data_IF_767461872005
#
_entry.id   IF_767461872005
#
_cell.length_a   1.000
_cell.length_b   1.000
_cell.length_c   1.000
_cell.angle_alpha   90.00
_cell.angle_beta   90.00
_cell.angle_gamma   90.00
#
_symmetry.space_group_name_H-M   'P 1'
#
loop_
_entity.id
_entity.type
_entity.pdbx_description
1 polymer ?
#
# COMPACT_ATOMS: atom_id res chain seq x y z
N UNK A 1 3.29 -20.02 18.04
CA UNK A 1 3.88 -18.82 18.77
C UNK A 1 2.48 -18.09 19.37
N UNK A 2 1.74 -17.83 20.61
CA UNK A 2 1.13 -17.45 21.17
C UNK A 2 0.92 -16.11 20.89
N UNK A 3 -0.38 -15.53 20.69
CA UNK A 3 -0.54 -13.80 20.01
C UNK A 3 -0.28 -13.18 21.38
N UNK A 4 -0.30 -13.72 22.63
CA UNK A 4 0.37 -12.98 23.85
C UNK A 4 2.05 -12.23 23.69
N UNK A 5 2.77 -13.30 23.08
CA UNK A 5 4.19 -13.29 22.91
C UNK A 5 4.16 -12.29 21.69
N UNK A 6 3.36 -12.28 20.69
CA UNK A 6 3.81 -11.07 19.58
C UNK A 6 3.68 -9.82 20.29
N UNK A 7 2.38 -9.57 20.84
CA UNK A 7 2.22 -8.15 21.74
C UNK A 7 3.14 -7.61 22.52
N UNK A 8 3.88 -8.89 23.45
CA UNK A 8 4.59 -8.00 24.33
C UNK A 8 6.16 -7.82 23.42
N UNK A 9 6.49 -8.12 22.58
CA UNK A 9 7.37 -8.18 21.39
C UNK A 9 6.82 -6.36 20.74
N UNK A 10 5.72 -6.72 20.32
CA UNK A 10 5.12 -5.16 19.44
C UNK A 10 5.33 -4.06 20.45
N UNK A 11 4.99 -4.38 21.75
CA UNK A 11 4.74 -3.49 22.88
C UNK A 11 6.57 -2.81 23.39
N UNK A 12 7.69 -3.47 22.70
CA UNK A 12 9.05 -3.02 23.26
C UNK A 12 9.21 -1.81 22.36
N UNK A 13 9.62 -0.68 23.24
CA UNK A 13 10.17 0.69 22.75
C UNK A 13 10.46 1.01 21.31
N UNK A 14 11.39 0.05 21.22
CA UNK A 14 12.53 0.48 19.65
C UNK A 14 10.90 -0.05 18.77
N UNK A 15 9.98 -0.97 18.96
CA UNK A 15 9.00 -1.32 18.00
C UNK A 15 8.07 -0.03 17.74
N UNK A 16 7.89 -0.01 19.12
CA UNK A 16 6.86 1.66 19.01
C UNK A 16 7.32 3.16 18.53
N UNK A 17 8.62 3.27 18.77
CA UNK A 17 9.03 4.06 18.10
C UNK A 17 9.52 4.08 16.88
N UNK A 18 9.83 2.91 16.03
CA UNK A 18 9.76 2.80 14.77
C UNK A 18 8.36 2.68 14.38
N UNK A 19 7.69 2.10 14.67
CA UNK A 19 5.76 2.61 14.15
C UNK A 19 5.58 4.10 14.03
N UNK A 20 5.79 4.78 15.22
CA UNK A 20 5.94 6.25 14.84
C UNK A 20 6.42 6.93 14.14
N UNK A 21 8.02 6.90 13.75
CA UNK A 21 9.01 7.16 12.83
C UNK A 21 8.08 7.03 11.33
N UNK A 22 7.64 5.31 11.58
CA UNK A 22 6.93 5.23 10.01
C UNK A 22 6.05 5.78 9.49
N UNK A 23 5.19 5.89 10.49
CA UNK A 23 3.57 6.82 10.45
C UNK A 23 3.75 8.24 10.49
N UNK A 24 4.70 8.75 10.80
CA UNK A 24 5.05 10.41 10.45
C UNK A 24 5.73 10.52 9.09
N UNK A 25 6.69 9.62 8.89
CA UNK A 25 7.21 9.72 7.86
C UNK A 25 6.27 9.77 6.61
N UNK A 26 5.39 8.25 7.00
CA UNK A 26 4.05 7.98 5.92
C UNK A 26 3.49 8.88 5.90
N UNK A 27 2.77 9.78 6.65
CA UNK A 27 1.86 10.30 6.53
C UNK A 27 2.58 12.08 5.89
N UNK A 28 3.42 12.33 6.47
CA UNK A 28 4.19 13.67 5.84
C UNK A 28 4.68 13.41 4.31
N UNK A 29 4.80 12.06 3.88
CA UNK A 29 4.68 12.04 2.38
C UNK A 29 3.59 11.43 1.68
N UNK A 30 2.79 10.80 2.55
CA UNK A 30 0.91 10.89 1.99
C UNK A 30 0.66 12.07 1.50
N UNK A 31 0.89 13.48 2.41
CA UNK A 31 0.62 14.69 2.06
C UNK A 31 0.81 15.09 0.92
N UNK A 32 2.18 14.42 0.41
CA UNK A 32 2.58 15.19 -0.83
C UNK A 32 2.04 14.92 -2.06
N UNK A 33 1.60 15.23 -3.12
CA UNK A 33 0.89 14.65 -4.38
C UNK A 33 1.62 14.19 -5.03
N UNK A 34 1.74 13.23 -5.45
CA UNK A 34 2.60 12.96 -6.74
C UNK A 34 3.59 11.28 -5.94
N UNK A 35 3.96 11.71 -4.72
CA UNK A 35 4.48 10.51 -4.07
C UNK A 35 3.52 9.33 -3.66
N UNK A 36 3.94 8.11 -3.80
CA UNK A 36 2.80 7.03 -3.75
C UNK A 36 3.32 6.15 -2.33
N UNK A 37 2.69 5.60 -1.24
CA UNK A 37 2.84 4.94 -0.46
C UNK A 37 3.95 3.36 -0.79
N UNK A 38 4.23 3.01 -2.01
CA UNK A 38 4.59 1.86 -2.62
C UNK A 38 6.25 2.51 -2.42
N UNK A 39 6.29 3.66 -3.64
CA UNK A 39 7.80 4.81 -3.63
C UNK A 39 8.05 4.67 -2.51
N UNK A 40 7.52 5.44 -1.17
CA UNK A 40 8.18 5.73 0.27
C UNK A 40 8.70 4.70 0.78
N UNK A 41 7.29 3.18 0.73
CA UNK A 41 8.47 2.14 1.58
C UNK A 41 9.59 1.73 0.47
N UNK A 42 9.69 1.51 -0.33
CA UNK A 42 10.71 1.78 -1.57
C UNK A 42 12.22 2.30 -0.74
N UNK A 43 12.14 3.82 -0.99
CA UNK A 43 12.93 4.16 -0.46
C UNK A 43 13.76 3.71 0.78
N UNK A 44 12.52 3.81 1.66
CA UNK A 44 12.99 3.63 3.37
C UNK A 44 13.08 1.99 3.68
N UNK A 45 12.93 1.03 2.85
CA UNK A 45 13.35 -0.32 2.84
C UNK A 45 14.83 -0.16 2.95
N UNK A 46 15.83 0.39 2.81
CA UNK A 46 17.10 -0.11 2.96
C UNK A 46 17.32 0.05 4.41
N UNK A 47 16.52 1.45 5.18
CA UNK A 47 16.97 1.65 6.56
C UNK A 47 16.10 0.45 7.71
N UNK A 48 15.32 0.10 6.79
CA UNK A 48 14.67 -1.13 7.57
C UNK A 48 15.26 -2.26 7.52
N UNK A 49 16.42 -2.34 7.33
CA UNK A 49 16.93 -3.62 6.86
C UNK A 49 18.20 -3.67 7.93
N UNK A 50 18.22 -2.66 8.69
CA UNK A 50 19.54 -2.29 9.76
C UNK A 50 18.83 -2.74 11.10
N UNK A 51 17.17 -2.26 10.89
CA UNK A 51 16.85 -2.66 12.33
C UNK A 51 15.79 -3.98 12.79
N UNK A 52 16.03 -4.88 11.61
CA UNK A 52 15.61 -6.27 12.22
C UNK A 52 14.54 -6.36 11.54
N UNK A 53 13.82 -7.45 11.12
CA UNK A 53 12.84 -8.30 10.67
C UNK A 53 11.44 -7.86 10.93
N UNK A 54 11.78 -7.63 12.76
CA UNK A 54 10.18 -7.34 13.65
C UNK A 54 10.14 -5.44 13.42
N UNK A 55 11.12 -4.83 13.80
CA UNK A 55 10.81 -3.38 13.48
C UNK A 55 10.80 -2.62 12.27
N UNK A 56 11.63 -3.73 11.08
CA UNK A 56 11.63 -3.19 9.82
C UNK A 56 9.80 -3.47 9.33
N UNK A 57 9.18 -4.57 9.65
CA UNK A 57 7.89 -4.54 8.80
C UNK A 57 6.85 -3.61 9.46
N UNK A 58 7.10 -3.40 11.38
CA UNK A 58 6.22 -2.60 11.68
C UNK A 58 6.59 -1.14 11.41
N UNK A 59 7.82 -0.62 11.24
CA UNK A 59 8.22 0.34 10.21
C UNK A 59 7.18 0.69 9.08
N UNK A 60 7.38 0.03 8.05
CA UNK A 60 7.12 -0.44 6.85
C UNK A 60 5.47 -0.37 6.52
N UNK A 61 5.06 -0.92 7.98
CA UNK A 61 3.34 -0.69 7.92
C UNK A 61 3.01 0.51 8.68
N UNK A 62 3.77 1.12 9.51
CA UNK A 62 3.83 2.37 9.80
C UNK A 62 3.47 3.64 8.54
N UNK A 63 4.69 3.02 7.75
CA UNK A 63 4.27 3.98 6.44
C UNK A 63 2.89 4.23 5.56
N UNK A 64 2.85 2.63 5.43
CA UNK A 64 1.71 1.99 4.37
C UNK A 64 0.52 2.97 4.94
N UNK A 65 0.05 2.80 6.99
CA UNK A 65 -1.08 3.20 7.09
C UNK A 65 -0.77 5.15 6.99
N UNK A 66 0.39 5.72 7.64
CA UNK A 66 0.29 6.88 7.68
C UNK A 66 0.33 7.27 5.91
N UNK A 67 0.78 7.02 4.65
CA UNK A 67 0.73 7.39 3.99
C UNK A 67 -0.89 7.31 3.19
N UNK A 68 -1.25 5.94 3.10
CA UNK A 68 -2.47 6.12 2.57
C UNK A 68 -3.51 7.21 3.50
N UNK A 69 -2.83 7.34 5.14
CA UNK A 69 -4.34 8.17 5.32
C UNK A 69 -3.93 9.92 4.92
N UNK A 70 -2.48 10.49 5.14
CA UNK A 70 -2.31 11.51 4.90
C UNK A 70 -2.40 11.39 3.13
N UNK A 71 -2.63 10.92 2.07
CA UNK A 71 -2.93 10.87 0.55
C UNK A 71 -4.29 11.05 0.83
N UNK A 72 -5.79 10.56 1.76
CA UNK A 72 -7.01 10.70 1.85
C UNK A 72 -7.08 12.30 2.47
N UNK A 73 -6.02 12.41 3.26
CA UNK A 73 -6.43 14.24 3.73
C UNK A 73 -6.26 14.94 2.60
N UNK A 74 -5.35 14.89 1.75
CA UNK A 74 -5.12 15.97 0.35
C UNK A 74 -6.42 15.78 -0.89
N UNK A 75 -6.83 14.38 -0.84
CA UNK A 75 -7.51 14.10 -1.70
C UNK A 75 -9.17 14.62 -1.11
N UNK A 76 -9.50 14.82 0.50
CA UNK A 76 -10.43 15.03 0.34
C UNK A 76 -10.36 16.97 0.88
N UNK A 77 -9.23 17.70 0.96
CA UNK A 77 -9.26 18.68 0.97
C UNK A 77 -8.87 19.71 -0.18
N UNK A 78 -7.96 18.74 -1.10
CA UNK A 78 -7.58 19.63 -2.43
C UNK A 78 -8.05 19.07 -3.77
N UNK A 79 -9.03 18.00 -3.67
CA UNK A 79 -9.30 17.08 -4.84
C UNK A 79 -8.10 16.60 -6.07
N UNK A 80 -6.89 16.31 -5.10
CA UNK A 80 -6.06 15.74 -5.73
C UNK A 80 -5.42 14.25 -5.15
N UNK A 81 -5.53 13.34 -5.69
CA UNK A 81 -5.79 11.82 -5.45
C UNK A 81 -4.00 11.66 -5.76
N UNK A 82 -3.38 11.04 -4.86
CA UNK A 82 -1.84 10.37 -4.62
C UNK A 82 -2.36 9.43 -4.97
N UNK A 83 -3.35 8.50 -5.01
CA UNK A 83 -3.20 7.40 -5.32
C UNK A 83 -4.89 6.41 -5.98
N UNK A 84 -4.27 5.76 -6.54
CA UNK A 84 -5.76 4.83 -7.56
C UNK A 84 -6.95 4.83 -6.51
N UNK A 85 -6.54 4.43 -4.98
CA UNK A 85 -7.67 4.33 -4.38
C UNK A 85 -8.57 5.38 -3.89
N UNK A 86 -7.31 6.61 -3.84
CA UNK A 86 -7.98 7.80 -2.95
C UNK A 86 -8.69 8.45 -4.10
N UNK A 87 -8.88 8.19 -5.08
CA UNK A 87 -10.01 8.74 -5.96
C UNK A 87 -11.31 8.95 -5.79
N UNK A 88 -11.58 7.42 -5.56
CA UNK A 88 -13.03 7.64 -4.97
C UNK A 88 -13.17 8.15 -3.60
N UNK A 89 -12.25 8.22 -2.90
CA UNK A 89 -12.36 9.76 -1.95
C UNK A 89 -12.44 11.03 -2.11
N UNK A 90 -12.13 11.70 -3.22
CA UNK A 90 -12.04 12.98 -3.68
C UNK A 90 -13.18 12.91 -4.31
N UNK A 91 -13.92 11.82 -4.75
CA UNK A 91 -15.66 12.43 -5.12
C UNK A 91 -16.61 12.29 -4.01
N UNK A 92 -16.68 11.81 -3.26
CA UNK A 92 -17.80 12.01 -2.00
C UNK A 92 -16.85 12.99 -1.32
N UNK A 93 -15.45 13.19 -0.34
CA UNK A 93 -14.63 13.84 0.48
C UNK A 93 -14.98 14.92 0.16
N UNK A 94 -14.15 15.12 -1.52
CA UNK A 94 -14.22 17.01 -1.56
C UNK A 94 -15.41 17.22 -1.65
N UNK A 95 -16.28 16.61 -2.12
CA UNK A 95 -17.94 17.60 -2.43
C UNK A 95 -18.07 17.64 -0.89
N UNK A 96 -18.41 17.01 0.04
CA UNK A 96 -18.38 17.28 1.89
C UNK A 96 -17.58 18.59 2.24
N UNK A 97 -16.09 18.45 1.56
CA UNK A 97 -14.93 19.46 2.16
C UNK A 97 -16.06 20.93 1.38
N UNK A 98 -16.55 21.40 -0.13
CA UNK A 98 -16.92 22.30 -0.38
C UNK A 98 -18.01 23.14 0.31
N UNK A 99 -18.68 21.75 1.12
CA UNK A 99 -20.11 22.41 1.90
C UNK A 99 -19.75 22.91 2.84
N UNK A 100 -18.19 23.00 3.36
CA UNK A 100 -17.58 23.65 4.78
C UNK A 100 -18.21 22.50 6.07
N UNK A 101 -18.10 21.18 4.97
CA UNK A 101 -17.91 20.04 6.43
C UNK A 101 -16.58 18.92 5.99
N UNK A 102 -15.37 19.88 5.71
CA UNK A 102 -14.26 18.81 5.54
C UNK A 102 -13.79 18.05 6.86
N UNK A 103 -13.79 18.73 7.85
CA UNK A 103 -13.32 17.76 9.65
C UNK A 103 -14.38 16.49 9.37
N UNK A 104 -15.80 16.38 9.25
CA UNK A 104 -16.80 15.72 9.38
C UNK A 104 -16.32 14.49 8.14
N UNK A 105 -15.99 14.56 6.82
CA UNK A 105 -15.47 13.96 5.99
C UNK A 105 -13.74 13.40 6.84
N UNK A 106 -13.13 13.82 7.36
CA UNK A 106 -11.29 13.51 7.43
C UNK A 106 -11.70 12.32 8.63
N UNK A 107 -12.71 12.86 9.52
CA UNK A 107 -13.13 11.81 10.85
C UNK A 107 -13.76 10.68 10.49
N UNK A 108 -14.95 11.01 9.58
CA UNK A 108 -15.69 9.51 9.03
C UNK A 108 -14.39 8.83 8.76
N UNK A 109 -13.27 8.90 7.36
CA UNK A 109 -12.66 8.17 6.52
C UNK A 109 -11.98 8.02 8.03
N UNK A 110 -11.32 8.96 8.86
CA UNK A 110 -10.38 8.05 9.51
C UNK A 110 -10.87 6.97 10.54
N UNK A 111 -12.24 6.96 11.13
CA UNK A 111 -12.90 5.86 12.11
C UNK A 111 -13.66 4.97 11.09
N UNK A 112 -13.22 5.08 9.72
CA UNK A 112 -13.52 3.87 8.87
C UNK A 112 -12.57 3.14 8.62
N UNK A 113 -11.63 3.51 8.35
CA UNK A 113 -10.27 3.15 8.34
C UNK A 113 -9.99 2.49 9.41
N UNK A 114 -9.50 2.87 10.68
CA UNK A 114 -9.35 2.21 11.62
C UNK A 114 -10.60 0.95 12.47
N UNK A 115 -11.42 1.18 11.73
CA UNK A 115 -12.91 0.52 12.36
C UNK A 115 -12.35 -1.13 11.35
N UNK A 116 -12.43 -1.04 10.31
CA UNK A 116 -12.25 -1.76 9.34
C UNK A 116 -11.06 -2.38 9.53
N UNK A 117 -9.48 -1.59 9.25
CA UNK A 117 -8.44 -2.33 9.09
C UNK A 117 -8.21 -2.93 10.60
N UNK A 118 -8.89 -2.67 12.01
CA UNK A 118 -8.46 -3.25 13.25
C UNK A 118 -9.35 -4.71 12.88
N UNK A 119 -10.69 -4.61 12.33
CA UNK A 119 -11.51 -5.62 12.43
C UNK A 119 -10.93 -6.88 11.29
N UNK A 120 -9.76 -5.91 9.99
CA UNK A 120 -9.24 -7.06 9.52
C UNK A 120 -7.81 -7.41 9.50
N UNK A 121 -7.71 -6.86 10.30
CA UNK A 121 -6.22 -7.55 10.77
C UNK A 121 -6.57 -8.47 12.20
N UNK A 122 -7.41 -8.55 12.95
CA UNK A 122 -8.16 -9.29 13.72
C UNK A 122 -8.51 -10.74 12.85
N UNK A 123 -9.44 -10.40 12.27
CA UNK A 123 -9.82 -11.42 11.03
C UNK A 123 -8.64 -12.01 10.64
N UNK A 124 -7.51 -11.82 10.09
CA UNK A 124 -6.33 -11.59 9.10
C UNK A 124 -5.41 -12.89 10.22
N UNK A 125 -5.44 -12.59 11.47
CA UNK A 125 -4.58 -13.17 12.61
C UNK A 125 -5.32 -14.74 12.86
N UNK A 126 -6.79 -14.80 12.92
CA UNK A 126 -7.53 -15.36 13.03
C UNK A 126 -7.26 -16.96 11.70
N UNK A 127 -7.48 -16.38 10.36
CA UNK A 127 -7.12 -16.98 9.81
C UNK A 127 -5.94 -17.34 8.90
N UNK A 128 -4.82 -16.75 9.84
CA UNK A 128 -3.14 -17.01 9.17
C UNK A 128 -2.92 -18.57 9.55
N UNK A 129 -3.02 -19.33 10.60
CA UNK A 129 -2.44 -20.59 10.99
C UNK A 129 -3.53 -21.04 9.69
N UNK A 130 -4.47 -21.49 9.22
CA UNK A 130 -4.90 -22.31 8.49
C UNK A 130 -4.53 -21.88 6.95
N UNK A 131 -4.55 -20.51 6.54
CA UNK A 131 -3.59 -20.13 5.89
C UNK A 131 -2.12 -20.71 5.20
N UNK A 132 -1.24 -20.76 6.83
CA UNK A 132 0.04 -21.09 6.58
C UNK A 132 0.63 -22.82 6.38
N UNK A 133 -0.98 -23.58 6.86
CA UNK A 133 -0.57 -25.05 6.55
C UNK A 133 -1.28 -24.97 4.98
N UNK A 134 -2.18 -24.14 4.27
CA UNK A 134 -1.89 -24.44 3.23
C UNK A 134 -0.83 -23.89 1.90
N UNK A 135 -0.33 -22.85 2.68
CA UNK A 135 1.05 -22.56 2.20
C UNK A 135 2.29 -23.31 2.00
N UNK A 136 2.67 -24.18 3.25
CA UNK A 136 3.32 -24.70 3.54
C UNK A 136 3.52 -26.29 2.40
N UNK A 137 1.70 -26.56 2.46
CA UNK A 137 1.48 -27.53 1.14
C UNK A 137 2.35 -27.63 0.23
N UNK A 138 2.37 -26.23 -0.25
CA UNK A 138 2.43 -26.18 -1.70
C UNK A 138 4.05 -26.49 -2.43
N UNK A 139 3.64 -27.39 -3.65
CA UNK A 139 4.53 -27.68 -4.14
C UNK A 139 5.42 -26.34 -5.19
N UNK A 140 6.54 -26.93 -6.02
CA UNK A 140 6.98 -26.32 -7.03
C UNK A 140 6.03 -25.75 -8.03
N UNK A 141 5.10 -26.76 -7.97
CA UNK A 141 3.82 -26.21 -9.78
C UNK A 141 2.99 -25.11 -8.95
N UNK A 142 2.13 -25.66 -7.84
CA UNK A 142 1.71 -24.66 -7.06
C UNK A 142 2.19 -22.86 -6.96
N UNK A 143 3.31 -23.23 -6.67
CA UNK A 143 4.04 -21.99 -6.51
C UNK A 143 4.17 -20.79 -8.07
N UNK A 144 4.26 -22.10 -8.89
CA UNK A 144 4.69 -21.29 -10.14
C UNK A 144 3.67 -20.44 -10.88
N UNK A 145 2.21 -21.33 -10.67
CA UNK A 145 1.50 -21.34 -10.72
C UNK A 145 0.75 -19.82 -9.82
N UNK A 146 0.83 -19.91 -9.10
CA UNK A 146 0.54 -18.38 -8.35
C UNK A 146 1.55 -17.36 -8.65
N UNK A 147 2.77 -17.45 -9.08
CA UNK A 147 3.60 -16.25 -9.37
C UNK A 147 3.24 -16.09 -10.81
N UNK A 148 2.90 -17.14 -11.67
CA UNK A 148 2.31 -16.42 -13.30
C UNK A 148 1.34 -15.67 -12.82
N UNK A 149 -0.17 -16.39 -12.29
CA UNK A 149 -1.23 -15.79 -11.61
C UNK A 149 -0.46 -14.21 -11.48
N UNK A 150 0.28 -14.19 -10.28
CA UNK A 150 0.47 -12.52 -10.05
C UNK A 150 1.00 -11.48 -11.05
N UNK A 151 2.03 -12.18 -11.36
CA UNK A 151 2.52 -11.85 -13.02
C UNK A 151 1.26 -10.84 -14.37
N UNK A 152 -0.03 -11.91 -14.11
CA UNK A 152 -0.38 -11.69 -15.38
C UNK A 152 -1.71 -10.91 -14.62
N UNK A 153 -1.66 -10.73 -13.33
CA UNK A 153 -2.66 -9.89 -12.67
C UNK A 153 -2.42 -8.45 -12.28
N UNK A 154 -1.05 -8.46 -12.43
CA UNK A 154 0.19 -7.34 -12.33
C UNK A 154 0.16 -6.36 -13.66
N UNK A 155 0.15 -7.52 -14.80
CA UNK A 155 0.34 -7.00 -16.37
C UNK A 155 -1.31 -5.99 -16.61
N UNK A 156 -2.35 -6.81 -16.08
CA UNK A 156 -3.50 -6.01 -16.56
C UNK A 156 -3.78 -4.94 -15.71
N UNK A 157 -3.41 -5.12 -14.42
CA UNK A 157 -3.59 -3.71 -13.80
C UNK A 157 -2.88 -2.13 -14.55
N UNK A 158 -1.83 -2.99 -14.81
CA UNK A 158 -0.79 -1.42 -14.61
C UNK A 158 -0.68 -0.27 -15.90
N UNK A 159 -2.24 -0.26 -16.39
CA UNK A 159 -2.95 0.74 -17.25
C UNK A 159 -2.63 0.34 -18.91
N UNK A 160 -2.71 1.68 -19.51
CA UNK A 160 -2.65 1.65 -21.16
C UNK A 160 -2.21 0.70 -22.12
N UNK A 161 -1.46 -0.21 -21.83
CA UNK A 161 -0.94 -1.18 -22.75
C UNK A 161 -0.51 -2.41 -22.15
N UNK A 162 -1.40 -3.43 -22.63
CA UNK A 162 -1.16 -4.78 -21.84
C UNK A 162 0.65 -5.19 -21.84
N UNK A 163 0.51 -5.11 -23.43
CA UNK A 163 1.81 -5.25 -23.72
C UNK A 163 3.42 -5.13 -23.28
N UNK A 164 3.46 -3.47 -22.89
CA UNK A 164 3.89 -3.17 -22.38
C UNK A 164 4.69 -3.13 -20.87
N UNK A 165 3.23 -3.90 -19.74
CA UNK A 165 3.27 -3.91 -18.48
C UNK A 165 3.94 -5.30 -18.97
N UNK A 166 3.45 -6.43 -19.50
CA UNK A 166 4.26 -7.74 -19.85
C UNK A 166 5.79 -7.84 -19.89
N UNK A 167 5.95 -6.91 -21.33
CA UNK A 167 7.87 -6.81 -21.32
C UNK A 167 8.45 -6.66 -19.94
N UNK A 168 7.88 -5.11 -19.20
CA UNK A 168 8.41 -4.73 -18.39
C UNK A 168 8.47 -6.09 -17.14
N UNK A 169 7.12 -7.05 -16.99
CA UNK A 169 7.52 -7.78 -16.20
C UNK A 169 8.33 -9.09 -16.86
N UNK A 170 8.37 -9.22 -17.76
CA UNK A 170 9.62 -10.68 -18.58
C UNK A 170 10.76 -10.08 -17.69
N UNK A 171 11.20 -8.34 -18.65
CA UNK A 171 12.49 -7.66 -17.96
C UNK A 171 12.63 -8.16 -16.54
N UNK A 172 11.78 -7.87 -15.29
CA UNK A 172 12.55 -7.81 -14.40
C UNK A 172 12.13 -9.31 -13.73
N UNK A 173 11.76 -10.20 -14.15
CA UNK A 173 12.14 -11.94 -14.84
C UNK A 173 13.61 -12.07 -14.87
N UNK A 174 13.67 -11.83 -16.01
CA UNK A 174 15.03 -11.85 -16.79
C UNK A 174 15.98 -11.25 -15.55
N UNK A 175 16.32 -10.17 -15.56
CA UNK A 175 17.00 -9.43 -14.05
C UNK A 175 16.94 -10.19 -13.13
N UNK A 176 16.46 -10.54 -12.43
CA UNK A 176 15.86 -11.42 -11.16
C UNK A 176 16.94 -13.18 -11.50
N UNK A 177 17.26 -13.68 -12.44
CA UNK A 177 17.89 -14.88 -12.56
C UNK A 177 19.11 -14.83 -13.09
N UNK A 178 19.55 -13.31 -13.18
CA UNK A 178 21.07 -12.95 -13.02
C UNK A 178 21.65 -13.37 -11.57
N UNK A 179 22.89 -14.30 -11.70
CA UNK A 179 23.55 -14.65 -10.41
C UNK A 179 23.44 -16.10 -10.25
N UNK A 180 23.97 -16.51 -9.18
CA UNK A 180 23.85 -17.85 -8.81
C UNK A 180 22.61 -18.59 -8.23
N UNK A 181 22.15 -19.58 -8.97
CA UNK A 181 20.96 -20.21 -8.62
C UNK A 181 20.92 -20.79 -7.53
N UNK A 182 20.04 -20.52 -6.54
CA UNK A 182 19.96 -20.99 -4.89
C UNK A 182 19.82 -22.67 -4.72
N UNK A 183 19.22 -22.91 -5.90
CA UNK A 183 18.45 -24.75 -5.51
C UNK A 183 19.46 -25.09 -6.20
N UNK A 184 20.24 -24.68 -7.73
CA UNK A 184 20.72 -25.39 -8.40
C UNK A 184 22.50 -25.24 -8.16
N UNK A 185 22.76 -23.98 -7.75
CA UNK A 185 24.49 -23.75 -7.82
C UNK A 185 25.22 -23.10 -9.14
N UNK A 186 24.02 -23.00 -10.19
CA UNK A 186 24.59 -23.04 -11.68
C UNK A 186 24.83 -21.70 -11.81
N UNK A 187 25.84 -20.84 -12.24
CA UNK A 187 25.85 -19.75 -12.59
C UNK A 187 25.46 -19.00 -13.89
N UNK A 188 24.27 -18.47 -13.78
CA UNK A 188 23.60 -17.55 -14.74
C UNK A 188 23.60 -16.14 -14.95
N UNK A 189 23.85 -16.19 -16.42
CA UNK A 189 24.30 -14.34 -16.47
C UNK A 189 25.41 -13.68 -16.16
N UNK A 190 26.20 -14.36 -15.44
CA UNK A 190 27.43 -13.68 -14.93
C UNK A 190 28.74 -12.88 -15.28
N UNK A 191 28.21 -13.46 -16.98
CA UNK A 191 29.18 -13.05 -17.99
C UNK A 191 30.74 -13.33 -17.19
N UNK A 192 30.92 -14.53 -16.36
CA UNK A 192 32.68 -14.36 -15.45
C UNK A 192 32.96 -13.30 -14.81
N UNK A 193 32.10 -12.51 -14.37
CA UNK A 193 32.33 -11.24 -13.36
C UNK A 193 31.69 -11.61 -11.85
N UNK A 194 32.85 -11.52 -10.96
CA UNK A 194 32.67 -11.80 -9.87
C UNK A 194 31.42 -11.14 -9.05
N UNK A 195 31.30 -9.77 -9.44
CA UNK A 195 30.18 -9.28 -8.75
C UNK A 195 28.44 -9.69 -9.08
N UNK A 196 28.48 -10.00 -10.76
CA UNK A 196 27.30 -10.40 -11.42
C UNK A 196 27.18 -11.77 -10.56
N UNK A 197 28.03 -12.39 -9.54
CA UNK A 197 27.98 -13.96 -9.24
C UNK A 197 26.49 -14.08 -7.63
N UNK A 198 26.93 -12.57 -7.07
CA UNK A 198 25.56 -12.10 -6.38
C UNK A 198 24.47 -11.55 -6.73
N UNK A 199 24.07 -11.58 -8.44
CA UNK A 199 23.16 -10.69 -8.97
C UNK A 199 22.87 -9.36 -8.74
N UNK A 200 21.69 -9.28 -8.80
CA UNK A 200 21.38 -7.63 -8.43
C UNK A 200 21.50 -6.97 -7.15
N UNK A 201 21.79 -6.41 -6.27
CA UNK A 201 21.54 -6.60 -5.31
C UNK A 201 20.28 -5.73 -5.11
N UNK A 202 18.84 -6.05 -3.98
CA UNK A 202 17.33 -5.73 -4.57
C UNK A 202 17.13 -4.22 -3.97
N UNK A 203 18.41 -3.99 -2.98
CA UNK A 203 18.40 -2.60 -2.29
C UNK A 203 18.08 -1.40 -3.80
N UNK A 204 19.28 -1.83 -3.99
CA UNK A 204 20.00 -0.65 -5.44
C UNK A 204 18.87 -0.59 -6.41
N UNK A 205 18.32 -2.07 -6.81
CA UNK A 205 17.57 -1.99 -8.12
C UNK A 205 16.24 -1.18 -7.61
N UNK A 206 15.52 -1.57 -6.12
CA UNK A 206 14.17 -0.86 -6.04
C UNK A 206 14.84 0.71 -6.05
N UNK A 207 15.95 0.92 -4.92
CA UNK A 207 16.00 2.68 -5.09
C UNK A 207 15.82 3.12 -6.76
N UNK A 208 16.58 2.76 -7.61
CA UNK A 208 17.50 2.95 -8.81
C UNK A 208 15.77 3.14 -9.46
N UNK A 209 14.90 1.91 -9.42
CA UNK A 209 13.75 1.95 -10.14
C UNK A 209 12.81 3.23 -9.62
N UNK A 210 12.67 3.02 -8.64
CA UNK A 210 11.72 4.54 -7.89
C UNK A 210 12.47 5.44 -8.05
N UNK A 211 13.53 5.80 -7.75
CA UNK A 211 13.84 7.21 -7.52
C UNK A 211 13.94 7.74 -9.30
N UNK A 212 14.31 6.83 -10.05
CA UNK A 212 14.22 7.50 -11.45
C UNK A 212 12.68 7.49 -11.84
N UNK A 213 11.76 6.53 -11.32
CA UNK A 213 10.20 6.79 -11.86
C UNK A 213 9.85 7.84 -10.96
N UNK A 214 10.41 8.56 -9.96
CA UNK A 214 9.74 9.46 -9.41
C UNK A 214 10.23 11.28 -10.11
N UNK A 215 11.55 11.17 -10.76
CA UNK A 215 12.22 12.21 -11.24
C UNK A 215 11.12 12.24 -12.59
N UNK A 216 11.11 11.02 -13.53
CA UNK A 216 10.00 11.02 -14.40
C UNK A 216 8.84 11.77 -14.14
N UNK A 217 8.19 11.07 -13.25
CA UNK A 217 6.81 11.65 -12.78
C UNK A 217 6.75 13.08 -12.57
N UNK A 218 7.62 13.58 -11.68
CA UNK A 218 7.85 14.52 -11.59
C UNK A 218 7.87 16.15 -12.78
N UNK A 219 8.72 15.23 -13.36
CA UNK A 219 8.67 16.49 -14.57
C UNK A 219 7.32 16.47 -15.58
N UNK A 220 6.37 15.66 -15.41
CA UNK A 220 5.17 15.59 -16.00
C UNK A 220 4.14 16.32 -15.08
N UNK A 221 4.00 17.04 -14.04
CA UNK A 221 3.07 17.41 -13.39
C UNK A 221 3.17 18.98 -13.29
N UNK A 222 1.92 19.73 -13.98
CA UNK A 222 1.94 21.10 -14.34
C UNK A 222 1.80 20.98 -12.56
N UNK A 223 2.52 22.51 -11.93
CA UNK A 223 2.09 23.01 -10.76
C UNK A 223 1.04 23.73 -11.11
N UNK A 224 -0.19 23.04 -10.24
CA UNK A 224 -1.28 23.21 -9.61
C UNK A 224 -1.38 24.03 -8.35
N UNK A 225 -1.37 25.04 -8.31
CA UNK A 225 -1.65 26.09 -7.18
C UNK A 225 -2.62 25.93 -6.19
N UNK A 226 -3.54 24.61 -5.88
CA UNK A 226 -4.82 24.68 -5.87
C UNK A 226 -5.09 25.22 -4.14
N UNK A 227 -5.77 26.14 -3.84
CA UNK A 227 -6.33 26.84 -2.47
C UNK A 227 -6.43 25.49 -1.66
N UNK A 228 -5.97 25.65 -0.75
CA UNK A 228 -5.52 24.95 0.62
C UNK A 228 -7.59 25.53 1.67
N UNK A 229 -7.85 24.20 1.52
CA UNK A 229 -9.53 24.98 1.89
C UNK A 229 -9.61 24.95 3.67
N UNK A 230 -9.62 25.89 4.36
CA UNK A 230 -9.14 26.19 5.62
C UNK A 230 -10.41 25.27 6.27
N UNK A 231 -10.18 24.07 7.29
CA UNK A 231 -10.59 23.12 7.79
C UNK A 231 -10.48 23.85 9.81
N UNK A 232 -11.99 24.11 9.77
CA UNK A 232 -12.36 24.80 11.24
C UNK A 232 -12.16 24.03 12.47
N UNK A 233 -11.66 23.45 13.69
CA UNK A 233 -11.51 22.22 14.30
C UNK A 233 -13.26 21.92 15.30
N UNK A 234 -13.89 23.38 14.78
CA UNK A 234 -15.41 23.08 15.56
C UNK A 234 -15.98 22.38 14.54
N UNK A 235 -15.99 21.88 13.46
CA UNK A 235 -16.42 21.39 12.36
C UNK A 235 -16.07 19.66 12.37
N UNK A 236 -15.21 18.96 13.26
CA UNK A 236 -14.31 17.64 12.93
C UNK A 236 -15.23 16.90 13.29
N UNK A 237 -16.34 16.88 13.79
CA UNK A 237 -17.30 15.61 14.70
C UNK A 237 -18.57 15.26 13.86
N UNK A 238 -18.36 14.37 12.80
CA UNK A 238 -19.95 13.95 12.43
C UNK A 238 -20.55 13.90 12.77
N UNK A 239 -21.79 14.55 12.61
CA UNK A 239 -23.21 13.95 12.85
C UNK A 239 -23.40 12.82 13.16
N UNK A 240 -24.09 12.23 13.94
CA UNK A 240 -24.86 10.94 14.47
C UNK A 240 -25.13 10.65 12.82
N UNK A 241 -26.23 10.94 12.41
CA UNK A 241 -26.53 10.71 11.07
C UNK A 241 -25.91 10.55 10.09
N UNK A 242 -24.58 11.02 9.47
CA UNK A 242 -23.47 11.06 8.73
C UNK A 242 -22.79 9.52 9.17
N UNK A 243 -22.48 9.28 10.69
CA UNK A 243 -22.24 8.13 10.97
C UNK A 243 -22.88 7.21 10.47
N UNK A 244 -24.42 7.47 10.45
CA UNK A 244 -25.32 6.02 10.23
C UNK A 244 -25.54 6.04 9.36
N UNK A 245 -25.13 7.04 8.18
CA UNK A 245 -25.33 6.32 6.77
C UNK A 245 -23.71 6.03 6.03
N UNK A 246 -22.63 6.44 6.68
CA UNK A 246 -21.65 5.79 6.48
C UNK A 246 -21.51 4.18 7.07
N UNK A 247 -21.66 4.13 7.85
CA UNK A 247 -21.42 3.07 8.34
C UNK A 247 -21.59 1.16 7.24
N UNK A 248 -23.00 1.51 6.84
CA UNK A 248 -23.00 0.15 6.08
C UNK A 248 -22.10 0.25 4.39
N UNK A 249 -21.58 1.27 4.07
CA UNK A 249 -20.64 1.13 2.91
C UNK A 249 -19.70 0.91 3.69
N UNK A 250 -19.17 1.47 4.41
CA UNK A 250 -17.91 1.12 5.54
C UNK A 250 -17.82 -0.07 5.33
N UNK A 251 -18.96 -1.06 6.38
CA UNK A 251 -18.69 -2.63 6.24
C UNK A 251 -18.77 -3.27 4.97
N UNK A 252 -19.53 -2.92 4.02
CA UNK A 252 -19.47 -2.98 2.54
C UNK A 252 -17.79 -3.31 2.39
N UNK A 253 -17.99 -2.20 2.13
CA UNK A 253 -16.45 -2.06 1.49
C UNK A 253 -15.07 -2.82 2.45
N UNK A 254 -15.61 -2.59 3.93
CA UNK A 254 -14.74 -3.70 4.79
C UNK A 254 -14.49 -4.91 4.61
N UNK A 255 -15.15 -5.95 3.91
CA UNK A 255 -15.58 -7.21 3.81
C UNK A 255 -15.05 -7.17 2.11
N UNK A 256 -15.53 -6.23 1.50
CA UNK A 256 -15.03 -6.72 0.27
C UNK A 256 -13.17 -6.71 0.25
N UNK A 257 -13.05 -5.29 1.14
CA UNK A 257 -11.49 -4.90 0.95
C UNK A 257 -10.92 -6.25 1.98
N UNK A 258 -11.27 -7.05 2.78
CA UNK A 258 -10.61 -8.13 3.31
C UNK A 258 -10.52 -8.95 2.59
N UNK A 259 -11.56 -9.50 1.67
CA UNK A 259 -11.54 -10.49 0.74
C UNK A 259 -10.88 -10.31 -0.56
N UNK A 260 -10.60 -9.13 -0.94
CA UNK A 260 -9.61 -9.11 -2.28
C UNK A 260 -8.43 -8.89 -1.59
N UNK A 261 -8.48 -8.63 -0.81
CA UNK A 261 -6.58 -8.52 0.00
C UNK A 261 -6.20 -9.77 0.71
N UNK A 262 -7.05 -10.62 0.72
CA UNK A 262 -6.50 -11.99 1.15
C UNK A 262 -5.70 -12.88 0.00
N UNK A 263 -6.52 -12.27 -1.67
CA UNK A 263 -6.06 -13.05 -2.51
C UNK A 263 -4.23 -12.23 -2.83
N UNK A 264 -3.32 -13.54 -3.10
CA UNK A 264 -2.33 -13.20 -3.48
C UNK A 264 -1.97 -12.62 -4.49
N UNK A 265 -1.25 -11.03 -4.79
CA UNK A 265 -1.66 -10.45 -5.81
C UNK A 265 -1.70 -8.94 -5.84
N UNK A 266 -1.69 -8.32 -7.06
CA UNK A 266 -1.77 -6.87 -6.54
C UNK A 266 -3.28 -6.76 -6.60
N UNK A 267 -3.85 -6.65 -5.35
CA UNK A 267 -5.37 -6.64 -5.03
C UNK A 267 -5.28 -5.00 -4.79
N UNK A 268 -4.52 -4.18 -4.61
CA UNK A 268 -4.95 -3.01 -4.55
C UNK A 268 -5.31 -2.25 -5.91
N UNK A 269 -5.16 -2.52 -6.74
CA UNK A 269 -5.95 -1.88 -7.80
C UNK A 269 -7.16 -2.47 -8.40
N UNK A 270 -7.53 -4.21 -7.95
CA UNK A 270 -8.58 -4.62 -7.95
C UNK A 270 -10.09 -4.20 -7.42
N UNK A 271 -9.29 -2.98 -6.11
CA UNK A 271 -10.31 -2.08 -5.67
C UNK A 271 -10.98 -0.77 -6.63
N UNK A 272 -9.75 -0.48 -7.63
CA UNK A 272 -10.63 0.54 -8.64
C UNK A 272 -11.98 0.23 -9.51
N UNK A 273 -12.38 -0.95 -9.57
CA UNK A 273 -13.06 -1.96 -10.66
C UNK A 273 -14.44 -2.00 -9.78
N UNK A 274 -14.20 -2.17 -8.49
CA UNK A 274 -15.81 -2.36 -6.89
C UNK A 274 -15.69 -0.89 -6.68
N UNK A 275 -15.23 0.36 -6.85
CA UNK A 275 -15.59 1.51 -6.41
C UNK A 275 -16.73 2.49 -7.05
N UNK A 276 -17.22 1.89 -8.02
CA UNK A 276 -18.53 2.51 -9.05
C UNK A 276 -19.73 2.63 -8.25
N UNK A 277 -19.56 2.21 -6.94
CA UNK A 277 -21.21 2.29 -6.45
C UNK A 277 -20.80 3.89 -5.74
N UNK A 278 -21.68 4.93 -6.00
CA UNK A 278 -21.48 6.08 -5.35
C UNK A 278 -22.10 5.85 -4.09
N UNK A 279 -21.49 6.04 -3.67
CA UNK A 279 -21.86 6.28 -1.85
C UNK A 279 -22.33 7.05 -1.32
N UNK A 280 -22.51 8.85 -1.20
CA UNK A 280 -22.81 9.19 -0.61
C UNK A 280 -23.77 10.55 -1.56
N UNK A 281 -23.79 10.40 -2.92
CA UNK A 281 -24.87 10.69 -3.76
C UNK A 281 -26.48 9.78 -3.17
N UNK A 282 -26.95 10.55 -1.99
CA UNK A 282 -28.65 10.18 -1.90
C UNK A 282 -29.10 11.94 -1.26
#
# INVERSE_FOLDING_TARGET
>A
MDALSALLTTLQPVNIFACLIGALVGTLVGVLPGVGPTGTMALLLPLTFTMGPTAGMIMLAGIWYGAQYGGSTTSILVNVPGESASVVTTLDGYQMARKGRAGAALAAAAIGSFVAGTISIMALQLFAPPLAEVAVAFGSAEYFSIALLGLIILSNLSGKSYLKSLIMALLGVMLSTVGMDPVAGVERFTFNTVDLLSGFGFVPVVMGLFGVAEILSSMDEPEQNKEVMNVRFRELYPTKEELRRALPPMFRGGILGFLVGLVPGPAAGARRYAGSFPILCG
#
